data_IF_655799741446
#
_entry.id   IF_655799741446
#
_cell.length_a   1.000
_cell.length_b   1.000
_cell.length_c   1.000
_cell.angle_alpha   90.00
_cell.angle_beta   90.00
_cell.angle_gamma   90.00
#
_symmetry.space_group_name_H-M   'P 1'
#
loop_
_entity.id
_entity.type
_entity.pdbx_description
1 polymer ?
#
# COMPACT_ATOMS: atom_id res chain seq x y z
N UNK A 1 -18.97 -16.20 -11.84
CA UNK A 1 -18.97 -16.96 -11.09
C UNK A 1 -19.37 -16.68 -9.65
N UNK A 2 -19.75 -17.89 -8.54
CA UNK A 2 -19.93 -18.00 -7.23
C UNK A 2 -18.82 -17.46 -6.46
N UNK A 3 -18.84 -16.58 -5.79
CA UNK A 3 -17.94 -15.65 -4.75
C UNK A 3 -17.32 -16.45 -4.46
N UNK A 4 -16.32 -16.92 -3.25
CA UNK A 4 -15.90 -17.51 -2.58
C UNK A 4 -15.05 -16.63 -1.17
N UNK A 5 -16.17 -16.59 0.08
CA UNK A 5 -15.04 -15.92 1.26
C UNK A 5 -13.97 -16.65 1.80
N UNK A 6 -12.65 -15.84 1.34
CA UNK A 6 -11.01 -16.60 2.00
C UNK A 6 -10.70 -16.59 3.30
N UNK A 7 -12.03 -17.53 4.09
CA UNK A 7 -11.38 -17.07 5.75
C UNK A 7 -10.19 -17.43 6.32
N UNK A 8 -9.50 -16.87 6.74
CA UNK A 8 -8.68 -16.56 7.66
C UNK A 8 -7.23 -16.77 6.57
N UNK A 9 -6.97 -15.96 5.50
CA UNK A 9 -6.56 -15.94 4.48
C UNK A 9 -5.04 -15.13 5.28
N UNK A 10 -4.00 -15.57 4.98
CA UNK A 10 -2.61 -14.80 5.84
C UNK A 10 -1.94 -14.60 4.40
N UNK A 11 -1.14 -13.61 4.74
CA UNK A 11 0.16 -13.10 3.36
C UNK A 11 0.82 -14.31 2.63
N UNK A 12 1.20 -15.17 3.78
CA UNK A 12 2.19 -16.47 3.30
C UNK A 12 1.79 -17.22 2.32
N UNK A 13 0.67 -17.43 2.61
CA UNK A 13 -0.54 -18.21 1.75
C UNK A 13 -0.62 -17.96 0.59
N UNK A 14 -0.39 -17.14 -0.06
CA UNK A 14 -0.28 -16.32 -1.58
C UNK A 14 0.81 -15.72 -1.72
N UNK A 15 1.68 -15.37 -1.27
CA UNK A 15 3.01 -14.77 -1.44
C UNK A 15 4.07 -15.34 -2.08
N UNK A 16 4.63 -14.93 -3.35
CA UNK A 16 5.39 -15.41 -3.94
C UNK A 16 6.90 -16.03 -3.30
N UNK A 17 7.63 -17.32 -3.30
CA UNK A 17 8.27 -17.77 -2.98
C UNK A 17 9.98 -16.67 -2.84
N UNK A 18 9.67 -16.21 -4.23
CA UNK A 18 11.11 -14.94 -3.89
C UNK A 18 10.54 -13.95 -3.03
N UNK A 19 9.61 -13.49 -3.17
CA UNK A 19 9.37 -12.17 -2.43
C UNK A 19 9.35 -12.80 -1.28
N UNK A 20 8.75 -14.13 -0.30
CA UNK A 20 9.13 -14.47 1.29
C UNK A 20 10.25 -14.41 1.66
N UNK A 21 11.78 -14.85 0.58
CA UNK A 21 13.11 -14.75 0.63
C UNK A 21 13.59 -13.32 1.02
N UNK A 22 12.68 -12.48 0.13
CA UNK A 22 13.26 -11.02 0.00
C UNK A 22 12.42 -10.34 1.41
N UNK A 23 11.66 -11.07 1.93
CA UNK A 23 11.05 -10.12 2.63
C UNK A 23 11.30 -10.54 4.61
N UNK A 24 11.76 -11.84 4.33
CA UNK A 24 12.01 -12.83 5.39
C UNK A 24 13.77 -12.55 6.34
N UNK A 25 14.71 -11.64 5.63
CA UNK A 25 15.27 -11.12 5.97
C UNK A 25 14.90 -9.52 6.91
N UNK A 26 14.34 -8.79 5.94
CA UNK A 26 13.27 -7.31 6.66
C UNK A 26 12.63 -7.67 8.07
N UNK A 27 11.58 -8.31 7.85
CA UNK A 27 11.30 -8.85 9.35
C UNK A 27 11.72 -9.64 10.31
N UNK A 28 13.01 -10.08 9.75
CA UNK A 28 13.97 -10.79 10.90
C UNK A 28 14.53 -9.35 12.26
N UNK A 29 14.37 -8.10 11.49
CA UNK A 29 15.52 -6.98 12.42
C UNK A 29 14.40 -6.06 12.85
N UNK A 30 13.08 -6.62 13.74
CA UNK A 30 12.53 -5.86 14.25
C UNK A 30 12.67 -4.58 14.83
N UNK A 31 14.09 -3.79 15.03
CA UNK A 31 14.13 -2.97 15.09
C UNK A 31 14.33 -2.15 14.07
N UNK A 32 14.65 -2.13 12.55
CA UNK A 32 14.31 -1.77 11.20
C UNK A 32 12.98 -1.69 11.09
N UNK A 33 12.14 -2.24 11.17
CA UNK A 33 10.42 -2.28 11.22
C UNK A 33 9.64 -1.20 12.15
N UNK A 34 10.38 -1.30 13.18
CA UNK A 34 9.89 -0.19 14.34
C UNK A 34 10.44 1.24 13.68
N UNK A 35 11.70 1.20 13.49
CA UNK A 35 12.11 2.77 12.77
C UNK A 35 11.15 2.85 11.78
N UNK A 36 11.13 2.14 10.77
CA UNK A 36 10.53 2.60 9.76
C UNK A 36 8.87 2.61 10.03
N UNK A 37 8.19 2.33 10.68
CA UNK A 37 6.82 2.22 10.97
C UNK A 37 6.98 4.24 11.64
N UNK A 38 7.72 4.22 12.84
CA UNK A 38 7.83 5.62 13.45
C UNK A 38 8.20 7.08 12.57
N UNK A 39 8.97 6.58 11.56
CA UNK A 39 9.37 7.59 10.73
C UNK A 39 8.28 7.77 9.51
N UNK A 40 7.73 6.67 8.99
CA UNK A 40 6.53 6.49 8.33
C UNK A 40 5.46 7.53 8.76
N UNK A 41 5.13 7.69 9.87
CA UNK A 41 3.61 8.08 10.74
C UNK A 41 3.77 9.14 11.12
N UNK A 42 4.74 10.14 11.20
CA UNK A 42 5.35 10.76 11.78
C UNK A 42 5.33 11.82 10.62
N UNK A 43 5.96 11.13 9.32
CA UNK A 43 6.00 12.42 8.21
C UNK A 43 5.32 12.26 6.90
N UNK A 44 5.69 11.00 6.18
CA UNK A 44 5.40 10.52 4.79
C UNK A 44 3.29 10.15 4.92
N UNK A 45 3.55 9.07 5.65
CA UNK A 45 1.82 9.05 5.92
C UNK A 45 1.11 10.43 6.15
N UNK A 46 1.33 11.09 7.12
CA UNK A 46 0.41 12.55 7.12
C UNK A 46 0.83 13.71 5.95
N UNK A 47 1.62 13.26 5.45
CA UNK A 47 1.93 14.21 3.81
C UNK A 47 0.65 13.34 2.99
N UNK A 48 0.91 12.75 2.63
CA UNK A 48 0.26 11.63 1.33
C UNK A 48 -1.45 11.66 2.34
N UNK A 49 -1.39 11.63 3.07
CA UNK A 49 -2.89 11.76 4.05
C UNK A 49 -3.45 13.41 3.80
N UNK A 50 -2.47 14.37 3.88
CA UNK A 50 -2.70 15.70 3.45
C UNK A 50 -3.18 15.57 1.69
N UNK A 51 -2.19 15.24 1.15
CA UNK A 51 -2.29 15.14 -0.18
C UNK A 51 -3.93 14.74 -0.90
N UNK A 52 -3.62 13.37 -0.33
CA UNK A 52 -5.04 12.71 -1.08
C UNK A 52 -6.13 13.24 -0.07
N UNK A 53 -6.39 13.30 0.92
CA UNK A 53 -7.79 13.89 1.64
C UNK A 53 -8.31 15.22 0.93
N UNK A 54 -7.23 16.22 1.06
CA UNK A 54 -7.09 17.67 0.50
C UNK A 54 -7.89 17.52 -0.69
N UNK A 55 -7.29 16.91 -1.74
CA UNK A 55 -7.18 17.34 -2.98
C UNK A 55 -8.49 16.06 -3.67
N UNK A 56 -8.85 14.96 -3.13
CA UNK A 56 -9.59 14.21 -3.68
C UNK A 56 -11.06 14.04 -3.31
N UNK A 57 -12.30 13.21 -3.76
CA UNK A 57 -13.25 12.99 -3.09
C UNK A 57 -13.50 11.55 -2.53
N UNK A 58 -13.80 12.17 -1.06
CA UNK A 58 -13.44 10.56 -0.65
C UNK A 58 -15.36 9.89 -0.48
N UNK A 59 -14.75 8.05 -0.68
CA UNK A 59 -16.00 7.10 -1.12
C UNK A 59 -16.64 7.28 -0.09
N UNK A 60 -18.14 7.24 0.12
CA UNK A 60 -18.92 6.55 1.23
C UNK A 60 -20.22 6.46 0.73
N UNK A 61 -21.15 5.56 1.81
CA UNK A 61 -22.54 5.11 1.31
C UNK A 61 -23.50 5.91 0.65
N UNK A 62 -23.25 7.47 0.61
CA UNK A 62 -23.67 8.12 0.00
C UNK A 62 -24.12 8.73 -0.62
N UNK A 63 -22.63 9.29 -1.41
CA UNK A 63 -22.20 9.87 -2.80
C UNK A 63 -21.77 8.67 -3.81
N UNK A 64 -20.96 7.58 -3.17
CA UNK A 64 -20.82 6.66 -4.39
C UNK A 64 -20.86 4.98 -3.33
N UNK A 65 -22.60 4.86 -3.56
CA UNK A 65 -22.43 3.58 -3.28
C UNK A 65 -22.34 2.40 -3.82
N UNK A 66 -22.02 2.45 -4.79
CA UNK A 66 -21.59 1.18 -5.53
C UNK A 66 -20.09 0.80 -5.76
N UNK A 67 -19.60 1.89 -5.07
CA UNK A 67 -17.96 1.29 -5.28
C UNK A 67 -17.68 1.32 -3.98
N UNK A 68 -18.59 1.90 -2.67
CA UNK A 68 -18.24 1.56 -1.52
C UNK A 68 -18.80 0.31 -1.25
N UNK A 69 -19.86 0.08 -1.66
CA UNK A 69 -20.26 -1.76 -1.42
C UNK A 69 -19.24 -2.84 -2.00
N UNK A 70 -18.51 -2.50 -3.67
CA UNK A 70 -18.12 -3.14 -3.90
C UNK A 70 -16.48 -3.45 -3.16
N UNK A 71 -16.01 -2.17 -2.52
CA UNK A 71 -15.00 -2.24 -1.56
C UNK A 71 -15.42 -3.05 0.08
N UNK A 72 -16.58 -3.09 0.82
CA UNK A 72 -16.96 -3.44 1.66
C UNK A 72 -17.14 -5.22 1.29
N UNK A 73 -17.29 -5.44 -0.13
CA UNK A 73 -17.18 -7.21 -0.35
C UNK A 73 -16.00 -7.10 -0.44
N UNK A 74 -15.24 -6.83 -1.43
CA UNK A 74 -13.98 -7.52 -1.57
C UNK A 74 -13.30 -6.99 0.11
N UNK A 75 -13.32 -6.59 0.62
CA UNK A 75 -12.89 -6.62 2.11
C UNK A 75 -13.77 -8.11 2.26
N UNK A 76 -14.49 -8.26 2.75
CA UNK A 76 -15.22 -9.44 2.85
C UNK A 76 -15.05 -10.55 2.41
N UNK A 77 -14.22 -10.66 1.33
CA UNK A 77 -14.05 -11.82 0.20
C UNK A 77 -12.68 -12.09 0.84
N UNK A 78 -11.84 -11.39 1.21
CA UNK A 78 -10.34 -10.84 1.48
C UNK A 78 -10.48 -11.27 3.01
N UNK A 79 -11.23 -11.23 3.30
CA UNK A 79 -11.58 -11.50 4.99
C UNK A 79 -10.15 -10.14 5.61
N UNK A 80 -10.97 -9.03 5.00
CA UNK A 80 -10.27 -8.21 5.79
C UNK A 80 -10.54 -7.69 7.44
N UNK A 81 -9.45 -6.91 8.09
CA UNK A 81 -9.88 -7.19 9.78
C UNK A 81 -10.95 -5.40 9.87
N UNK A 82 -10.56 -4.34 8.93
CA UNK A 82 -11.02 -3.33 8.15
C UNK A 82 -11.30 -2.96 7.01
N UNK A 83 -12.32 -1.90 6.53
CA UNK A 83 -12.57 -1.48 5.61
C UNK A 83 -11.92 -0.30 5.20
N UNK A 84 -10.46 -0.28 5.08
CA UNK A 84 -10.24 0.97 4.49
C UNK A 84 -10.82 2.42 4.09
N UNK A 85 -10.47 3.45 4.42
CA UNK A 85 -10.62 4.37 3.39
C UNK A 85 -10.35 4.84 2.16
N UNK A 86 -11.63 4.89 1.14
CA UNK A 86 -11.47 4.93 -0.15
C UNK A 86 -11.72 6.44 -0.64
N UNK A 87 -10.80 6.80 -1.55
CA UNK A 87 -11.16 8.30 -2.54
C UNK A 87 -10.32 8.33 -3.82
N UNK A 88 -11.23 9.12 -4.45
CA UNK A 88 -10.83 9.27 -6.17
C UNK A 88 -10.57 10.08 -6.19
N UNK A 89 -9.18 10.20 -7.37
CA UNK A 89 -8.58 10.87 -7.83
C UNK A 89 -8.99 11.32 -9.40
N UNK A 90 -9.34 12.52 -9.42
CA UNK A 90 -9.30 13.15 -11.36
C UNK A 90 -8.05 12.45 -11.55
N UNK A 91 -7.92 11.67 -12.96
CA UNK A 91 -6.65 11.07 -13.69
C UNK A 91 -7.95 10.33 -15.00
N UNK A 92 -7.52 10.73 -16.25
CA UNK A 92 -8.09 9.75 -17.30
C UNK A 92 -7.37 8.46 -17.62
N UNK A 93 -6.28 8.06 -17.12
CA UNK A 93 -5.90 6.39 -16.28
C UNK A 93 -6.38 5.23 -15.53
N UNK A 94 -6.61 4.27 -16.16
CA UNK A 94 -7.16 3.23 -15.12
C UNK A 94 -6.01 2.95 -14.08
N UNK A 95 -5.74 3.27 -12.85
CA UNK A 95 -5.38 3.06 -11.97
C UNK A 95 -5.82 3.26 -10.65
N UNK A 96 -5.71 2.84 -9.93
CA UNK A 96 -5.48 2.04 -8.21
C UNK A 96 -4.25 2.90 -7.53
N UNK A 97 -4.01 3.21 -6.44
CA UNK A 97 -3.05 2.83 -5.24
C UNK A 97 -3.24 2.70 -3.91
N UNK A 98 -2.23 2.35 -3.36
CA UNK A 98 -3.11 2.16 -1.94
C UNK A 98 -1.37 2.90 -1.50
N UNK A 99 -2.15 3.77 -0.06
CA UNK A 99 -1.54 4.61 0.40
C UNK A 99 -1.45 4.73 2.05
N UNK A 100 -0.29 4.85 2.42
CA UNK A 100 0.21 4.23 4.55
C UNK A 100 0.01 3.44 5.06
N UNK A 101 0.42 2.87 6.05
CA UNK A 101 0.72 1.54 6.48
C UNK A 101 -0.04 1.63 7.93
N UNK A 102 -0.43 2.63 8.72
CA UNK A 102 -1.17 2.39 9.80
C UNK A 102 -2.69 2.26 9.45
N UNK A 103 -3.14 3.54 9.13
CA UNK A 103 -4.48 4.06 8.54
C UNK A 103 -4.28 3.89 7.14
N UNK A 104 -3.88 2.64 6.08
CA UNK A 104 -4.03 2.84 5.03
C UNK A 104 -5.29 2.94 4.07
N UNK A 105 -5.06 3.56 2.83
CA UNK A 105 -6.05 4.60 2.24
C UNK A 105 -6.14 3.70 0.83
N UNK A 106 -7.11 4.09 0.02
CA UNK A 106 -6.91 3.50 -1.31
C UNK A 106 -7.58 4.52 -2.07
N UNK A 107 -6.92 4.87 -2.93
CA UNK A 107 -6.98 5.99 -4.22
C UNK A 107 -7.23 5.43 -5.44
N UNK A 108 -8.49 5.50 -6.08
CA UNK A 108 -8.92 5.18 -7.50
C UNK A 108 -8.62 6.58 -8.52
N UNK A 109 -8.23 6.41 -9.96
CA UNK A 109 -8.48 7.41 -10.55
C UNK A 109 -9.77 7.16 -11.10
N UNK A 110 -10.18 8.40 -11.45
CA UNK A 110 -11.72 8.38 -11.84
C UNK A 110 -11.66 7.79 -13.38
N UNK A 111 -11.08 7.59 -14.24
CA UNK A 111 -10.88 7.08 -15.45
C UNK A 111 -11.00 5.37 -15.19
N UNK A 112 -10.79 4.80 -13.82
CA UNK A 112 -10.63 3.75 -13.52
C UNK A 112 -12.41 3.44 -13.31
N UNK A 113 -13.05 4.51 -12.44
CA UNK A 113 -14.40 4.55 -12.27
C UNK A 113 -14.88 4.63 -13.29
N UNK A 114 -14.86 5.32 -14.14
CA UNK A 114 -15.94 5.46 -15.79
C UNK A 114 -15.58 4.76 -16.54
N UNK A 115 -14.50 4.01 -16.45
CA UNK A 115 -14.17 2.79 -17.65
C UNK A 115 -14.40 1.34 -16.99
N UNK A 116 -13.95 0.92 -15.87
CA UNK A 116 -14.05 -0.54 -15.16
C UNK A 116 -15.82 -0.85 -15.13
N UNK A 117 -15.89 -2.04 -15.44
CA UNK A 117 -17.38 -2.28 -15.14
C UNK A 117 -16.85 -2.91 -13.20
N UNK A 118 -18.12 -3.03 -12.65
CA UNK A 118 -17.98 -3.24 -11.32
C UNK A 118 -17.36 -4.82 -11.29
N UNK A 119 -16.86 -6.00 -11.84
CA UNK A 119 -16.20 -6.74 -11.82
C UNK A 119 -14.60 -6.62 -11.65
N UNK A 120 -14.43 -5.64 -12.60
CA UNK A 120 -12.98 -5.40 -13.14
C UNK A 120 -12.85 -4.19 -11.86
N UNK A 121 -13.97 -3.28 -11.11
CA UNK A 121 -13.48 -2.41 -9.74
C UNK A 121 -13.03 -3.27 -8.71
N UNK A 122 -14.03 -4.66 -8.71
CA UNK A 122 -13.90 -5.18 -7.62
C UNK A 122 -12.48 -6.13 -7.39
N UNK A 123 -12.27 -6.53 -8.89
CA UNK A 123 -11.04 -6.37 -9.51
C UNK A 123 -9.54 -6.21 -8.78
N UNK A 124 -9.35 -4.91 -9.13
CA UNK A 124 -8.49 -3.93 -8.63
C UNK A 124 -8.35 -2.98 -7.56
N UNK A 125 -9.86 -2.94 -6.90
CA UNK A 125 -9.82 -2.80 -5.32
C UNK A 125 -9.28 -4.31 -5.20
N UNK A 126 -9.49 -5.35 -5.02
CA UNK A 126 -8.78 -6.61 -4.44
C UNK A 126 -7.74 -6.23 -4.42
N UNK A 127 -7.25 -6.08 -5.54
CA UNK A 127 -5.45 -6.05 -5.81
C UNK A 127 -4.61 -5.04 -5.05
N UNK A 128 -5.40 -3.91 -4.69
CA UNK A 128 -5.01 -2.73 -3.64
C UNK A 128 -5.44 -3.41 -1.82
N UNK A 129 -6.85 -3.92 -1.71
CA UNK A 129 -6.60 -4.95 -0.52
C UNK A 129 -5.10 -6.29 -0.08
N UNK A 130 -4.71 -6.72 -1.15
CA UNK A 130 -3.74 -7.62 -1.13
C UNK A 130 -2.18 -6.71 -0.41
N UNK A 131 -2.01 -5.52 -1.46
CA UNK A 131 -1.12 -5.15 -0.84
C UNK A 131 -0.96 -4.41 0.62
N UNK A 132 -2.15 -4.29 1.48
CA UNK A 132 -2.24 -3.99 2.68
C UNK A 132 -2.48 -5.20 3.64
N UNK A 133 -3.19 -5.75 3.14
CA UNK A 133 -2.84 -7.08 3.60
C UNK A 133 -1.49 -7.46 3.98
N UNK A 134 -0.57 -7.89 3.04
CA UNK A 134 0.02 -8.15 2.33
C UNK A 134 1.45 -6.86 3.33
N UNK A 135 1.44 -6.35 3.87
CA UNK A 135 1.60 -4.87 4.22
C UNK A 135 2.59 -4.80 2.74
N UNK A 136 2.90 -5.05 2.19
CA UNK A 136 3.82 -4.74 0.95
C UNK A 136 3.91 -2.61 0.93
N UNK A 137 2.96 -2.21 1.18
CA UNK A 137 3.09 -0.80 1.18
C UNK A 137 4.10 -0.68 2.23
N UNK A 138 4.55 -1.14 3.54
CA UNK A 138 5.27 -0.74 4.28
C UNK A 138 6.61 -0.79 3.37
N UNK A 139 6.72 -2.07 2.61
CA UNK A 139 8.36 -2.35 1.89
C UNK A 139 8.73 -1.39 0.63
N UNK A 140 7.37 -0.69 0.17
CA UNK A 140 7.67 -0.15 -1.24
C UNK A 140 7.91 1.54 -0.67
N UNK A 141 7.18 1.63 0.44
CA UNK A 141 7.50 3.05 1.37
C UNK A 141 8.98 2.75 1.95
N UNK A 142 9.44 1.65 2.50
CA UNK A 142 11.18 1.76 2.42
C UNK A 142 11.44 2.08 1.55
N UNK A 143 11.28 1.08 0.28
CA UNK A 143 11.93 1.70 -0.68
C UNK A 143 12.66 3.38 -0.65
N UNK A 144 11.30 3.99 -0.66
CA UNK A 144 11.24 5.44 -1.34
C UNK A 144 11.78 6.21 -0.16
N UNK A 145 11.97 5.28 1.51
CA UNK A 145 12.54 6.48 2.42
C UNK A 145 14.18 6.11 2.44
N UNK A 146 14.46 5.08 2.30
CA UNK A 146 15.89 4.30 2.03
C UNK A 146 16.78 5.29 1.59
N UNK A 147 16.31 5.99 0.22
CA UNK A 147 17.73 6.32 0.20
C UNK A 147 18.35 7.96 0.56
N UNK A 148 16.90 8.82 1.15
CA UNK A 148 16.88 9.76 2.08
C UNK A 148 17.79 9.43 3.67
N UNK A 149 17.13 8.10 3.97
CA UNK A 149 18.05 7.84 5.28
C UNK A 149 19.80 7.46 4.63
N UNK A 150 19.92 6.58 3.68
CA UNK A 150 20.96 6.50 2.85
C UNK A 150 21.81 7.72 2.81
N UNK A 151 21.28 9.12 2.45
CA UNK A 151 21.62 10.34 2.28
C UNK A 151 22.25 10.97 3.71
N UNK A 152 21.38 10.51 4.21
CA UNK A 152 21.79 11.16 5.58
C UNK A 152 23.07 10.56 5.90
N UNK A 153 22.62 9.16 6.82
CA UNK A 153 23.61 8.12 6.95
C UNK A 153 25.11 8.47 6.40
N UNK A 154 25.10 8.41 5.00
CA UNK A 154 26.34 8.69 4.26
C UNK A 154 26.85 9.94 4.44
N UNK A 155 26.04 11.36 4.49
CA UNK A 155 26.73 11.81 5.19
C UNK A 155 27.76 12.43 6.78
N UNK A 156 27.19 11.41 7.45
CA UNK A 156 27.81 11.46 8.91
C UNK A 156 28.65 10.50 8.79
N UNK A 157 28.60 9.49 7.48
CA UNK A 157 29.93 8.30 7.98
C UNK A 157 31.01 8.49 6.36
N UNK A 158 31.12 9.55 6.08
CA UNK A 158 32.18 9.85 4.94
C UNK A 158 31.36 8.89 3.54
N UNK A 159 30.33 8.60 3.45
CA UNK A 159 29.78 7.72 1.71
C UNK A 159 29.78 6.51 2.35
N UNK A 160 30.30 6.05 3.34
CA UNK A 160 30.02 4.05 3.51
C UNK A 160 28.70 3.82 3.78
N UNK A 161 27.86 4.81 4.18
CA UNK A 161 26.18 4.50 4.52
C UNK A 161 25.47 4.93 3.30
N UNK A 162 25.75 5.72 2.37
CA UNK A 162 25.34 5.92 0.44
C UNK A 162 25.51 4.67 0.26
N UNK A 163 26.72 3.35 -0.07
CA UNK A 163 26.87 2.33 -0.80
C UNK A 163 25.92 1.33 -0.04
N UNK A 164 25.85 1.46 0.82
CA UNK A 164 24.62 0.39 1.44
C UNK A 164 23.15 0.52 1.36
N UNK A 165 23.32 1.83 1.28
CA UNK A 165 21.36 2.27 1.20
C UNK A 165 20.84 2.05 -0.26
N UNK A 166 21.98 1.94 -1.04
CA UNK A 166 21.55 2.32 -2.48
C UNK A 166 21.28 0.56 -3.18
N UNK A 167 22.30 -0.11 -2.47
CA UNK A 167 21.85 -1.99 -2.79
C UNK A 167 20.73 -2.20 -2.43
N UNK A 168 20.19 -1.54 -1.19
CA UNK A 168 18.51 -1.84 -0.23
C UNK A 168 17.70 -1.24 -1.02
N UNK A 169 18.19 -0.21 -1.94
CA UNK A 169 17.02 0.65 -2.35
C UNK A 169 16.48 0.03 -3.82
N UNK A 170 17.86 -0.48 -4.42
CA UNK A 170 17.59 -1.36 -6.18
C UNK A 170 16.93 -2.59 -5.29
N UNK A 171 16.73 -3.02 -4.35
CA UNK A 171 16.38 -4.40 -3.81
C UNK A 171 14.98 -4.38 -3.71
N UNK A 172 14.62 -3.29 -2.78
CA UNK A 172 13.16 -3.13 -2.91
C UNK A 172 12.25 -1.89 -3.76
N UNK A 173 12.81 -1.70 -4.89
CA UNK A 173 12.25 -1.17 -6.15
C UNK A 173 11.86 -1.97 -7.07
N UNK A 174 12.64 -2.93 -6.60
CA UNK A 174 11.80 -4.58 -8.27
C UNK A 174 10.72 -5.15 -7.30
#
# INVERSE_FOLDING_TARGET
MQRKILKDLKSYQYEHPFDKKALDPLKSYKFLETLVRAFNAQGIERLLRIQYTGSNVKVNERNFPEIYYTLCEACSILDMPFVPKLYIQWSYGINAMTAGVEDPIIVLNSGAVDLLSREELLFIIGHELGHIKSMHVLYHQMAQVFPILGEIVGSITLGAGKLLSTGLQIALLN
#
